data_IF_527661455183
#
_entry.id   IF_527661455183
#
_cell.length_a   1.000
_cell.length_b   1.000
_cell.length_c   1.000
_cell.angle_alpha   90.00
_cell.angle_beta   90.00
_cell.angle_gamma   90.00
#
_symmetry.space_group_name_H-M   'P 1'
#
loop_
_entity.id
_entity.type
_entity.pdbx_description
1 polymer ?
#
# COMPACT_ATOMS: atom_id res chain seq x y z
N UNK A 1 30.20 11.65 6.02
CA UNK A 1 29.31 10.60 5.38
C UNK A 1 27.79 11.10 4.88
N UNK A 2 27.25 11.00 5.61
CA UNK A 2 25.25 11.60 5.72
C UNK A 2 25.04 12.75 5.06
N UNK A 3 26.15 13.59 5.07
CA UNK A 3 25.65 14.67 3.82
C UNK A 3 25.63 14.43 2.87
N UNK A 4 26.88 14.27 2.39
CA UNK A 4 27.10 13.33 0.57
C UNK A 4 26.04 12.67 0.38
N UNK A 5 25.37 11.67 1.12
CA UNK A 5 24.18 10.73 0.99
C UNK A 5 22.64 11.81 0.63
N UNK A 6 22.16 12.48 1.66
CA UNK A 6 21.10 13.64 1.94
C UNK A 6 21.92 14.46 0.44
N UNK A 7 23.02 15.24 0.16
CA UNK A 7 23.07 15.76 -1.42
C UNK A 7 23.00 15.12 -2.71
N UNK A 8 23.15 13.74 -2.50
CA UNK A 8 22.59 12.83 -3.89
C UNK A 8 21.49 12.74 -3.82
N UNK A 9 20.31 11.93 -2.64
CA UNK A 9 19.22 11.77 -3.16
C UNK A 9 18.72 13.41 -3.21
N UNK A 10 18.96 14.18 -2.83
CA UNK A 10 18.31 16.03 -3.11
C UNK A 10 18.54 16.55 -4.35
N UNK A 11 19.87 15.63 -5.05
CA UNK A 11 19.74 16.12 -6.87
C UNK A 11 19.39 14.77 -7.97
N UNK A 12 18.49 13.83 -7.15
CA UNK A 12 17.92 13.01 -7.89
C UNK A 12 16.74 13.67 -8.12
N UNK A 13 16.54 14.74 -9.58
CA UNK A 13 15.51 15.34 -10.12
C UNK A 13 14.99 14.67 -11.47
N UNK A 14 15.84 13.67 -12.14
CA UNK A 14 15.39 13.57 -13.27
C UNK A 14 15.40 11.71 -13.16
N UNK A 15 14.99 11.14 -14.22
CA UNK A 15 14.67 9.39 -14.23
C UNK A 15 15.95 9.31 -14.95
N UNK A 16 16.77 9.92 -15.41
CA UNK A 16 18.11 9.39 -15.47
C UNK A 16 19.39 9.26 -14.45
N UNK A 17 19.06 10.83 -13.66
CA UNK A 17 19.71 10.56 -12.37
C UNK A 17 19.58 9.19 -11.64
N UNK A 18 17.78 8.96 -11.22
CA UNK A 18 17.17 7.98 -10.76
C UNK A 18 17.84 6.45 -11.42
N UNK A 19 18.17 6.26 -12.62
CA UNK A 19 19.13 5.46 -13.31
C UNK A 19 20.32 5.10 -12.87
N UNK A 20 21.29 6.13 -12.65
CA UNK A 20 22.52 6.56 -12.37
C UNK A 20 22.81 5.43 -11.14
N UNK A 21 21.70 6.81 -9.87
CA UNK A 21 21.99 6.47 -8.45
C UNK A 21 21.74 4.81 -8.05
N UNK A 22 20.73 4.38 -9.23
CA UNK A 22 20.00 2.84 -8.47
C UNK A 22 20.58 2.36 -9.42
N UNK A 23 21.74 1.81 -10.35
CA UNK A 23 22.63 1.31 -11.32
C UNK A 23 22.85 -0.29 -10.34
N UNK A 24 23.19 -0.49 -9.33
CA UNK A 24 23.78 -1.71 -8.33
C UNK A 24 23.10 -1.77 -7.24
N UNK A 25 23.17 -3.38 -6.91
CA UNK A 25 22.61 -3.59 -5.62
C UNK A 25 23.56 -3.20 -4.45
N UNK A 26 24.54 -3.40 -4.64
CA UNK A 26 26.17 -3.31 -3.74
C UNK A 26 25.98 -1.48 -3.67
N UNK A 27 25.44 -0.92 -4.44
CA UNK A 27 25.15 0.49 -4.16
C UNK A 27 24.31 0.94 -3.69
N UNK A 28 23.36 0.37 -3.83
CA UNK A 28 21.40 0.56 -3.57
C UNK A 28 21.74 0.36 -1.71
N UNK A 29 22.53 -0.78 -1.60
CA UNK A 29 22.81 -1.22 0.36
C UNK A 29 23.36 0.07 0.86
N UNK A 30 24.38 0.34 0.08
CA UNK A 30 25.51 1.56 0.79
C UNK A 30 24.73 2.99 0.83
N UNK A 31 23.58 2.28 -0.01
CA UNK A 31 23.39 4.21 -0.26
C UNK A 31 22.03 3.97 1.52
N UNK A 32 21.64 2.68 1.41
CA UNK A 32 20.73 2.90 2.53
C UNK A 32 21.32 2.75 3.83
N UNK A 33 22.15 1.73 3.65
CA UNK A 33 23.00 2.16 4.54
C UNK A 33 23.73 3.51 5.69
N UNK A 34 23.78 4.03 4.80
CA UNK A 34 24.22 5.46 5.44
C UNK A 34 23.28 6.17 5.53
N UNK A 35 22.19 6.15 4.91
CA UNK A 35 20.54 6.81 5.57
C UNK A 35 20.22 6.56 6.68
N UNK A 36 20.25 4.67 6.96
CA UNK A 36 19.67 4.39 8.11
C UNK A 36 21.16 4.38 9.31
N UNK A 37 21.91 4.06 9.19
CA UNK A 37 23.42 4.68 10.27
C UNK A 37 24.22 5.44 9.61
N UNK A 38 23.76 6.58 9.80
CA UNK A 38 24.22 7.93 9.62
C UNK A 38 25.96 8.16 10.59
N UNK A 39 25.96 7.49 12.21
CA UNK A 39 27.09 7.48 12.25
C UNK A 39 27.35 5.90 12.98
N UNK A 40 27.28 4.72 12.08
CA UNK A 40 27.82 3.94 12.52
C UNK A 40 26.48 2.88 12.54
N UNK A 41 26.73 1.51 12.71
CA UNK A 41 26.00 0.38 12.78
C UNK A 41 25.46 0.09 13.88
N UNK A 42 24.30 -0.19 14.13
CA UNK A 42 23.38 -0.10 15.31
C UNK A 42 22.75 -1.62 15.37
N UNK A 43 23.00 -2.43 16.32
CA UNK A 43 22.01 -3.65 16.47
C UNK A 43 20.73 -3.47 16.61
N UNK A 44 19.96 -4.17 15.84
CA UNK A 44 18.38 -3.64 16.04
C UNK A 44 18.30 -4.50 17.01
N UNK A 45 18.40 -5.66 17.26
CA UNK A 45 18.29 -6.52 18.68
C UNK A 45 18.64 -6.04 20.14
N UNK A 46 19.65 -5.76 20.39
CA UNK A 46 20.37 -5.51 21.77
C UNK A 46 20.72 -3.70 21.28
N UNK A 47 20.57 -2.94 20.53
CA UNK A 47 21.10 -1.55 20.12
C UNK A 47 22.95 -1.56 20.32
N UNK A 48 23.73 -2.70 20.43
CA UNK A 48 25.06 -2.37 20.31
C UNK A 48 25.65 -2.26 19.01
N UNK A 49 26.76 -1.22 19.50
CA UNK A 49 27.24 -0.58 18.43
C UNK A 49 28.34 -0.61 17.62
N UNK A 50 28.72 -2.26 17.82
CA UNK A 50 30.12 -3.11 17.27
C UNK A 50 29.12 -4.11 16.56
N UNK A 51 29.88 -4.31 15.35
CA UNK A 51 29.38 -5.45 14.15
C UNK A 51 30.14 -5.79 13.57
N UNK A 52 30.88 -6.91 12.81
CA UNK A 52 31.17 -7.13 11.97
C UNK A 52 30.52 -7.91 10.83
N UNK A 53 31.46 -7.58 10.07
CA UNK A 53 30.68 -7.34 8.40
C UNK A 53 31.31 -9.27 8.25
N UNK A 54 30.00 -9.70 8.31
CA UNK A 54 30.03 -11.15 7.31
C UNK A 54 30.33 -11.49 6.41
N UNK A 55 31.27 -11.21 4.94
CA UNK A 55 31.82 -11.67 3.99
C UNK A 55 31.34 -13.47 3.93
N UNK A 56 30.51 -13.75 3.16
CA UNK A 56 30.32 -15.22 2.96
C UNK A 56 31.21 -15.87 1.73
N UNK A 57 31.44 -16.71 2.89
CA UNK A 57 32.01 -17.45 1.46
C UNK A 57 31.58 -18.06 0.04
N UNK A 58 32.13 -17.42 -0.84
CA UNK A 58 31.21 -17.73 -2.44
C UNK A 58 31.25 -19.36 -2.33
N UNK A 59 30.58 -19.88 -1.82
CA UNK A 59 30.52 -21.64 -1.73
C UNK A 59 29.37 -21.58 -2.84
N UNK A 60 29.94 -21.85 -4.06
CA UNK A 60 29.01 -22.51 -5.66
C UNK A 60 27.69 -22.31 -5.42
N UNK A 61 26.66 -22.29 -4.90
CA UNK A 61 25.36 -21.82 -4.92
C UNK A 61 24.93 -21.11 -4.39
N UNK A 62 25.51 -20.51 -3.19
CA UNK A 62 25.13 -19.45 -2.50
C UNK A 62 25.72 -18.05 -2.31
N UNK A 63 25.47 -17.12 -3.46
CA UNK A 63 26.28 -15.90 -3.09
C UNK A 63 26.25 -15.01 -1.63
N UNK A 64 27.00 -14.82 -1.09
CA UNK A 64 27.06 -14.17 0.01
C UNK A 64 25.72 -12.78 0.34
N UNK A 65 25.03 -12.97 0.94
CA UNK A 65 24.00 -11.79 0.98
C UNK A 65 25.33 -10.18 1.34
N UNK A 66 25.34 -9.65 0.41
CA UNK A 66 25.91 -8.71 0.69
C UNK A 66 25.11 -7.71 1.52
N UNK A 67 26.11 -6.76 2.90
CA UNK A 67 25.60 -6.15 3.83
C UNK A 67 24.78 -7.30 5.29
N UNK A 68 25.60 -8.07 5.12
CA UNK A 68 25.35 -9.21 6.46
C UNK A 68 26.56 -8.80 7.10
N UNK A 69 25.78 -8.18 8.50
CA UNK A 69 26.83 -7.94 9.64
C UNK A 69 25.98 -8.89 11.03
N UNK A 70 27.03 -9.06 11.88
CA UNK A 70 26.57 -9.88 13.20
C UNK A 70 27.00 -9.48 13.95
N UNK A 71 26.44 -9.11 15.64
CA UNK A 71 26.50 -7.88 16.47
C UNK A 71 27.32 -9.18 17.25
N UNK A 72 28.74 -8.04 17.95
CA UNK A 72 29.58 -8.45 18.43
C UNK A 72 29.73 -8.80 20.20
N UNK A 73 28.23 -8.68 20.30
CA UNK A 73 28.06 -8.92 21.81
C UNK A 73 27.94 -10.14 21.84
N UNK A 74 28.61 -10.86 22.78
CA UNK A 74 28.56 -12.05 22.99
C UNK A 74 27.25 -12.26 23.57
N UNK A 75 26.10 -12.13 23.99
CA UNK A 75 25.18 -12.69 24.22
C UNK A 75 24.17 -12.63 23.01
N UNK A 76 24.14 -11.15 22.57
CA UNK A 76 23.32 -11.39 21.33
C UNK A 76 23.55 -12.20 19.88
N UNK A 77 25.13 -11.87 19.60
CA UNK A 77 25.16 -12.41 18.09
C UNK A 77 24.44 -12.38 17.28
N UNK A 78 23.33 -11.62 17.01
CA UNK A 78 22.00 -11.34 15.97
C UNK A 78 22.86 -10.88 15.07
N UNK A 79 22.28 -12.00 13.83
CA UNK A 79 22.64 -11.40 12.39
C UNK A 79 21.60 -10.44 11.85
N UNK A 80 21.86 -9.64 11.06
CA UNK A 80 21.27 -8.57 10.88
C UNK A 80 21.94 -7.69 9.20
N UNK A 81 20.95 -6.86 8.66
CA UNK A 81 21.30 -6.47 7.40
C UNK A 81 20.94 -5.02 7.66
N UNK A 82 20.63 -4.09 6.93
CA UNK A 82 20.02 -2.83 6.41
C UNK A 82 19.05 -2.93 6.64
N UNK A 83 17.99 -3.88 6.01
CA UNK A 83 16.35 -4.54 5.94
C UNK A 83 15.79 -5.13 7.15
N UNK A 84 16.89 -4.98 7.97
CA UNK A 84 15.82 -5.95 9.55
C UNK A 84 14.99 -5.03 10.08
N UNK A 85 14.27 -5.89 10.10
CA UNK A 85 13.28 -4.64 11.02
C UNK A 85 12.17 -3.57 10.15
N UNK A 86 13.20 -3.75 8.95
CA UNK A 86 12.03 -2.29 7.81
C UNK A 86 10.70 -3.19 7.52
N UNK A 87 10.04 -2.76 6.32
CA UNK A 87 8.92 -2.99 5.43
C UNK A 87 10.20 -3.78 4.65
N UNK A 88 11.38 -3.61 4.33
CA UNK A 88 11.87 -4.28 3.02
C UNK A 88 12.52 -5.32 3.74
N UNK A 89 12.15 -6.36 4.79
CA UNK A 89 13.05 -7.38 5.73
C UNK A 89 12.14 -8.78 4.63
N UNK A 90 13.15 -9.41 4.94
CA UNK A 90 13.09 -10.74 3.70
C UNK A 90 12.49 -10.52 2.57
N UNK A 91 12.11 -9.55 1.67
CA UNK A 91 11.57 -9.62 0.31
C UNK A 91 12.64 -9.97 -0.50
N UNK A 92 11.84 -10.92 -1.46
CA UNK A 92 12.88 -11.42 -2.54
C UNK A 92 12.87 -10.73 -3.81
N UNK A 93 12.34 -9.10 -3.55
CA UNK A 93 13.04 -8.13 -4.84
C UNK A 93 14.36 -7.78 -4.29
N UNK A 94 14.78 -7.47 -5.59
CA UNK A 94 15.84 -6.39 -5.56
C UNK A 94 15.69 -5.09 -4.65
N UNK A 95 16.58 -4.74 -3.91
CA UNK A 95 16.68 -2.71 -3.32
C UNK A 95 16.54 -2.31 -4.24
N UNK A 96 17.32 -2.36 -5.28
CA UNK A 96 16.74 -1.53 -6.53
C UNK A 96 15.29 -1.12 -6.95
N UNK A 97 14.87 -2.14 -7.27
CA UNK A 97 13.15 -2.45 -7.28
C UNK A 97 12.44 -1.32 -6.47
N UNK A 98 12.57 -1.34 -5.11
CA UNK A 98 12.09 -0.68 -3.93
C UNK A 98 12.44 0.84 -4.12
N UNK A 99 14.01 0.82 -4.27
CA UNK A 99 14.34 2.63 -4.09
C UNK A 99 13.67 3.19 -5.66
N UNK A 100 13.96 2.65 -6.78
CA UNK A 100 13.12 3.44 -7.44
C UNK A 100 11.41 3.36 -7.66
N UNK A 101 10.75 2.73 -6.75
CA UNK A 101 9.48 2.36 -6.36
C UNK A 101 9.53 3.83 -5.39
N UNK A 102 10.32 4.27 -4.36
CA UNK A 102 10.27 5.18 -3.72
C UNK A 102 10.42 6.61 -4.45
N UNK A 103 11.12 6.59 -5.49
CA UNK A 103 11.66 8.20 -5.76
C UNK A 103 10.46 8.21 -6.93
N UNK A 104 9.57 7.06 -7.62
CA UNK A 104 8.42 7.26 -7.83
C UNK A 104 7.60 7.60 -7.49
N UNK A 105 7.09 7.19 -6.17
CA UNK A 105 6.19 7.76 -5.54
C UNK A 105 6.49 9.12 -4.76
N UNK A 106 7.63 9.70 -4.62
CA UNK A 106 8.21 10.57 -3.95
C UNK A 106 7.76 12.15 -4.96
N UNK A 107 7.78 11.48 -6.13
CA UNK A 107 8.19 12.53 -7.60
C UNK A 107 7.09 12.94 -8.33
N UNK A 108 5.97 11.88 -7.85
CA UNK A 108 5.06 12.01 -8.47
C UNK A 108 3.59 13.12 -7.55
N UNK A 109 3.08 14.32 -7.94
CA UNK A 109 1.77 15.09 -7.55
C UNK A 109 0.53 14.21 -6.91
N UNK A 110 0.48 13.05 -7.72
CA UNK A 110 -1.11 12.52 -8.38
C UNK A 110 -0.09 11.34 -7.93
N UNK A 111 -1.44 10.12 -6.86
CA UNK A 111 -1.00 8.92 -6.60
C UNK A 111 -0.69 8.00 -8.01
N UNK A 112 0.18 7.25 -7.85
CA UNK A 112 0.56 6.30 -8.62
C UNK A 112 -0.54 5.13 -8.89
N UNK A 113 -0.95 5.01 -9.85
CA UNK A 113 -2.10 3.29 -10.15
C UNK A 113 -1.03 2.33 -9.98
N UNK A 114 -1.20 1.06 -9.26
CA UNK A 114 -0.57 -0.51 -9.06
C UNK A 114 -0.23 -1.05 -10.48
N UNK A 115 -0.89 -0.60 -11.71
CA UNK A 115 -0.88 -0.83 -12.91
C UNK A 115 0.70 -0.44 -13.86
N UNK A 116 0.16 0.99 -13.68
CA UNK A 116 1.44 1.99 -13.94
C UNK A 116 2.71 2.00 -13.61
N UNK A 117 2.36 1.69 -12.54
CA UNK A 117 4.29 1.29 -11.06
C UNK A 117 4.47 -0.32 -11.64
N UNK A 118 3.66 -1.21 -11.58
CA UNK A 118 4.11 -2.43 -12.34
C UNK A 118 4.73 -2.70 -13.74
N UNK A 119 4.15 -1.67 -14.73
CA UNK A 119 4.71 -1.43 -15.72
C UNK A 119 6.34 -0.73 -16.33
N UNK A 120 5.89 0.35 -15.18
CA UNK A 120 7.46 1.37 -15.05
C UNK A 120 8.81 0.19 -14.38
N UNK A 121 8.22 -0.61 -13.47
CA UNK A 121 9.32 -1.53 -12.46
C UNK A 121 9.14 -2.47 -13.26
N UNK A 122 8.61 -2.94 -14.33
CA UNK A 122 8.85 -4.31 -14.95
C UNK A 122 8.64 -5.17 -13.77
N UNK A 123 7.20 -5.46 -13.00
CA UNK A 123 7.04 -6.56 -12.18
C UNK A 123 5.76 -6.93 -12.14
N UNK A 124 5.36 -7.78 -11.55
CA UNK A 124 3.71 -8.08 -11.63
C UNK A 124 3.10 -7.14 -11.20
N UNK A 125 1.65 -6.67 -11.35
CA UNK A 125 0.78 -5.60 -10.90
C UNK A 125 0.15 -6.24 -9.07
N UNK A 126 -0.05 -7.46 -9.09
CA UNK A 126 0.25 -7.89 -7.19
C UNK A 126 1.10 -7.52 -6.39
N UNK A 127 1.91 -7.13 -7.37
CA UNK A 127 3.59 -7.02 -6.88
C UNK A 127 3.94 -5.33 -6.51
N UNK A 128 3.29 -5.19 -7.18
CA UNK A 128 3.43 -3.55 -7.49
C UNK A 128 2.34 -2.83 -6.73
N UNK A 129 1.56 -3.15 -6.56
CA UNK A 129 0.53 -3.34 -5.40
C UNK A 129 0.65 -3.07 -3.82
N UNK A 130 1.47 -4.18 -3.47
CA UNK A 130 1.91 -4.74 -2.28
C UNK A 130 3.43 -3.63 -2.08
N UNK A 131 4.38 -3.49 -2.93
CA UNK A 131 4.92 -2.19 -2.98
C UNK A 131 4.15 -0.57 -2.64
N UNK A 132 3.42 -0.19 -3.42
CA UNK A 132 2.43 0.79 -3.09
C UNK A 132 2.04 1.23 -2.14
N UNK A 133 1.36 -0.17 -1.45
CA UNK A 133 0.98 0.25 -0.78
C UNK A 133 2.21 0.32 1.07
N UNK A 134 3.03 -1.06 1.06
CA UNK A 134 3.97 -0.78 2.11
C UNK A 134 4.69 0.85 1.83
N UNK A 135 5.32 1.17 0.97
CA UNK A 135 5.42 2.73 0.47
C UNK A 135 4.51 3.56 1.34
N UNK A 136 3.41 3.82 0.96
CA UNK A 136 1.89 4.35 1.40
C UNK A 136 2.21 4.40 3.12
N UNK A 137 1.94 3.14 3.42
CA UNK A 137 2.21 3.19 4.79
C UNK A 137 3.82 3.61 5.64
N UNK A 138 4.47 3.68 4.63
CA UNK A 138 6.10 4.12 5.44
C UNK A 138 5.86 5.48 5.44
N UNK A 139 5.02 6.39 4.57
CA UNK A 139 5.18 8.06 3.80
C UNK A 139 4.05 8.40 5.42
N UNK A 140 2.94 7.46 5.74
CA UNK A 140 1.69 8.08 6.33
C UNK A 140 2.10 8.45 7.57
N UNK A 141 1.86 9.69 7.73
CA UNK A 141 2.04 10.73 8.91
C UNK A 141 0.92 10.37 9.65
N UNK A 142 0.26 9.44 10.91
CA UNK A 142 -1.00 10.09 11.46
C UNK A 142 -0.30 11.23 12.51
N UNK A 143 -0.89 12.44 11.86
CA UNK A 143 -1.58 13.21 13.42
C UNK A 143 -3.30 13.60 13.51
N UNK A 144 -3.46 13.72 14.74
CA UNK A 144 -4.15 14.09 15.46
C UNK A 144 -5.21 15.17 14.94
N UNK A 145 -5.72 14.93 14.24
CA UNK A 145 -7.00 16.13 13.99
C UNK A 145 -7.41 16.66 15.46
N UNK A 146 -7.34 17.74 15.36
CA UNK A 146 -7.72 18.99 16.45
C UNK A 146 -8.41 20.33 16.20
N UNK A 147 -8.92 20.97 17.19
CA UNK A 147 -10.33 21.74 16.46
C UNK A 147 -11.46 21.50 16.05
N UNK A 148 -12.34 22.28 14.82
CA UNK A 148 -13.16 22.44 14.25
C UNK A 148 -13.11 21.13 13.35
N UNK A 149 -13.37 20.05 13.10
CA UNK A 149 -13.13 19.23 11.99
C UNK A 149 -14.57 18.89 10.79
N UNK A 150 -14.48 19.57 9.58
CA UNK A 150 -15.01 19.06 8.73
C UNK A 150 -15.13 17.92 8.04
N UNK A 151 -16.06 17.14 7.47
CA UNK A 151 -15.74 15.76 6.76
C UNK A 151 -16.78 15.28 5.85
N UNK A 152 -16.42 16.12 4.76
CA UNK A 152 -16.90 15.76 3.23
C UNK A 152 -17.02 14.11 3.01
N UNK A 153 -18.54 14.03 2.60
CA UNK A 153 -18.51 12.82 1.89
C UNK A 153 -18.53 12.67 0.95
N UNK A 154 -17.80 11.54 -0.24
CA UNK A 154 -18.05 11.74 -1.56
C UNK A 154 -18.34 10.06 -1.76
N UNK A 155 -19.48 10.02 -2.75
CA UNK A 155 -20.01 8.89 -2.98
C UNK A 155 -19.43 8.19 -4.23
N UNK A 156 -18.81 7.01 -4.29
CA UNK A 156 -18.11 6.47 -5.62
C UNK A 156 -18.25 5.16 -5.94
N UNK A 157 -19.55 5.22 -7.11
CA UNK A 157 -20.23 4.33 -7.24
C UNK A 157 -21.42 4.67 -8.37
N UNK A 158 -21.24 3.81 -8.86
CA UNK A 158 -22.93 3.84 -9.94
C UNK A 158 -24.15 2.80 -8.89
N UNK A 159 -25.18 3.71 -9.19
CA UNK A 159 -26.43 3.19 -8.45
C UNK A 159 -26.44 1.49 -8.48
N UNK A 160 -26.91 0.90 -7.52
CA UNK A 160 -26.56 -0.29 -6.97
C UNK A 160 -27.68 -1.27 -8.39
N UNK A 161 -26.99 -2.12 -9.31
CA UNK A 161 -27.98 -2.70 -10.26
C UNK A 161 -28.99 -3.85 -9.81
N UNK A 162 -28.88 -3.60 -8.50
CA UNK A 162 -30.58 -4.45 -7.78
C UNK A 162 -30.53 -3.72 -6.74
N UNK A 163 -31.54 -3.77 -6.30
CA UNK A 163 -32.01 -2.85 -5.07
C UNK A 163 -31.72 -3.94 -3.35
N UNK A 164 -31.09 -3.36 -3.10
CA UNK A 164 -30.74 -4.31 -1.57
C UNK A 164 -31.38 -5.18 -1.06
N UNK A 165 -33.26 -4.17 -1.25
CA UNK A 165 -33.67 -4.99 -0.45
C UNK A 165 -35.01 -5.09 -1.11
N UNK A 166 -34.75 -5.23 -2.44
CA UNK A 166 -35.50 -5.99 -3.48
C UNK A 166 -35.16 -7.36 -3.75
N UNK A 167 -36.35 -8.05 -3.89
CA UNK A 167 -36.54 -9.37 -4.08
C UNK A 167 -35.74 -10.03 -5.54
N UNK A 168 -34.89 -10.49 -5.30
CA UNK A 168 -33.64 -11.30 -6.37
C UNK A 168 -33.90 -11.22 -7.48
N UNK A 169 -34.41 -10.90 -8.38
CA UNK A 169 -34.75 -11.21 -10.20
C UNK A 169 -34.72 -12.68 -10.03
N UNK A 170 -35.55 -13.58 -10.00
CA UNK A 170 -36.10 -14.83 -10.31
C UNK A 170 -35.32 -15.28 -11.55
N UNK A 171 -34.87 -16.67 -11.78
CA UNK A 171 -34.12 -16.49 -12.99
C UNK A 171 -35.37 -17.07 -14.01
N UNK A 172 -35.88 -16.29 -14.66
CA UNK A 172 -36.74 -16.46 -15.95
C UNK A 172 -37.16 -15.23 -16.38
N UNK A 173 -37.70 -15.57 -17.50
CA UNK A 173 -37.88 -14.87 -18.61
C UNK A 173 -39.78 -13.83 -18.31
N UNK A 174 -39.76 -12.98 -16.98
CA UNK A 174 -41.07 -12.98 -16.77
C UNK A 174 -42.30 -12.42 -18.11
N UNK A 175 -42.80 -12.94 -18.58
CA UNK A 175 -43.72 -12.14 -19.46
C UNK A 175 -44.86 -11.61 -18.67
N UNK A 176 -45.31 -10.85 -19.48
CA UNK A 176 -46.40 -9.92 -19.80
C UNK A 176 -47.42 -9.63 -18.27
N UNK A 177 -47.54 -7.98 -18.14
CA UNK A 177 -48.39 -7.25 -16.79
C UNK A 177 -49.36 -8.35 -16.78
N UNK A 178 -50.02 -9.39 -16.04
CA UNK A 178 -51.29 -9.38 -16.00
C UNK A 178 -52.64 -8.22 -16.13
N UNK A 179 -52.95 -7.70 -17.06
CA UNK A 179 -53.83 -7.02 -17.50
C UNK A 179 -54.89 -7.23 -16.16
N UNK A 180 -55.63 -6.29 -15.07
CA UNK A 180 -56.48 -6.06 -14.44
C UNK A 180 -57.87 -6.35 -15.24
N UNK A 181 -58.65 -7.23 -15.24
CA UNK A 181 -59.97 -6.89 -15.48
C UNK A 181 -60.39 -6.60 -14.71
N UNK A 182 -60.93 -5.45 -15.05
CA UNK A 182 -62.38 -4.71 -14.30
C UNK A 182 -63.48 -5.78 -14.79
N UNK A 183 -63.98 -6.31 -13.46
CA UNK A 183 -65.44 -6.50 -13.17
C UNK A 183 -66.39 -5.51 -12.77
N UNK A 184 -66.98 -5.17 -13.99
CA UNK A 184 -68.14 -4.37 -13.61
C UNK A 184 -69.08 -5.44 -12.94
N UNK A 185 -69.82 -4.72 -12.01
CA UNK A 185 -70.87 -5.45 -10.97
C UNK A 185 -72.14 -4.02 -10.66
N UNK A 186 -72.42 -4.02 -11.32
CA UNK A 186 -73.37 -2.73 -10.56
C UNK A 186 -74.41 -3.42 -9.31
N UNK A 187 -74.96 -2.11 -8.61
CA UNK A 187 -75.74 -2.27 -7.68
C UNK A 187 -75.75 -2.46 -6.30
N UNK A 188 -75.86 -1.00 -5.07
CA UNK A 188 -76.01 -1.56 -3.84
C UNK A 188 -75.08 -0.34 -3.16
N UNK A 189 -76.09 0.56 -3.32
CA UNK A 189 -75.66 1.61 -1.59
C UNK A 189 -76.62 0.84 -0.64
N UNK A 190 -75.44 1.01 0.53
CA UNK A 190 -75.62 0.55 2.05
C UNK A 190 -75.05 2.23 2.99
N UNK A 191 -76.35 2.89 3.22
CA UNK A 191 -75.57 4.03 3.94
C UNK A 191 -76.02 3.18 5.67
N UNK A 192 -75.01 3.36 6.62
CA UNK A 192 -75.24 2.70 7.50
C UNK A 192 -73.46 2.70 7.58
N UNK A 193 -72.58 4.10 9.08
CA UNK A 193 -73.46 4.90 9.79
C UNK A 193 -72.11 5.63 9.95
N UNK A 194 -72.58 7.19 10.85
CA UNK A 194 -71.71 8.16 11.26
C UNK A 194 -70.69 7.65 12.11
N UNK A 195 -69.80 8.53 11.94
CA UNK A 195 -69.21 9.87 13.22
C UNK A 195 -68.66 9.15 13.95
N UNK A 196 -67.45 9.47 14.63
CA UNK A 196 -67.11 10.14 16.24
C UNK A 196 -65.32 10.09 15.29
N UNK A 197 -65.24 11.70 15.36
CA UNK A 197 -64.62 12.57 16.06
C UNK A 197 -63.13 12.09 17.23
N UNK A 198 -62.57 13.30 16.75
CA UNK A 198 -60.73 13.70 17.38
C UNK A 198 -61.10 13.46 18.83
N UNK A 199 -59.87 13.00 19.14
CA UNK A 199 -59.47 13.34 20.48
C UNK A 199 -57.96 13.12 19.92
#
# INVERSE_FOLDING_TARGET
MSEMIVATLSNLRTAEDMIAAFRDEEHCCRLLEGMVWPNGRICPACGYKHSIAIAGRDVRKHRARPGLYQCSSSDCRFQFTVTTHTSLHATKLPLRTWLKAMWLLLQLDKGLSSIRLAETLGVSQPTAWRIGHALRLMVAREHMLDGTVEVDHFYLGGRPRKQPDGPPPGRGRKGRQKRKRRRSHDGGINIKSAVAVFG
#
